data_IF_598484581563
#
_entry.id   IF_598484581563
#
_cell.length_a   1.000
_cell.length_b   1.000
_cell.length_c   1.000
_cell.angle_alpha   90.00
_cell.angle_beta   90.00
_cell.angle_gamma   90.00
#
_symmetry.space_group_name_H-M   'P 1'
#
loop_
_entity.id
_entity.type
_entity.pdbx_description
1 polymer ?
#
# COMPACT_ATOMS: atom_id res chain seq x y z
N UNK A 1 -71.31 -20.52 44.99
CA UNK A 1 -71.49 -18.96 44.44
C UNK A 1 -69.69 -18.84 44.86
N UNK A 2 -68.98 -18.94 46.01
CA UNK A 2 -67.55 -18.43 46.56
C UNK A 2 -66.55 -18.48 45.44
N UNK A 3 -66.92 -19.92 44.77
CA UNK A 3 -65.69 -20.43 44.15
C UNK A 3 -64.80 -19.42 42.40
N UNK A 4 -65.88 -19.64 41.96
CA UNK A 4 -66.11 -18.34 40.59
C UNK A 4 -65.82 -17.15 40.55
N UNK A 5 -65.35 -16.78 41.91
CA UNK A 5 -64.75 -15.03 42.55
C UNK A 5 -63.43 -15.62 42.26
N UNK A 6 -62.96 -16.31 43.08
CA UNK A 6 -61.37 -16.64 43.10
C UNK A 6 -60.69 -17.25 42.12
N UNK A 7 -61.00 -18.28 41.03
CA UNK A 7 -60.92 -17.92 39.76
C UNK A 7 -60.90 -17.06 38.67
N UNK A 8 -61.80 -15.90 38.67
CA UNK A 8 -61.67 -14.86 38.05
C UNK A 8 -60.71 -13.85 38.67
N UNK A 9 -60.49 -13.85 40.32
CA UNK A 9 -59.20 -12.63 40.43
C UNK A 9 -57.60 -13.45 39.97
N UNK A 10 -57.83 -14.53 40.17
CA UNK A 10 -56.60 -15.09 39.63
C UNK A 10 -56.06 -15.37 38.15
N UNK A 11 -57.34 -15.54 37.37
CA UNK A 11 -57.10 -14.82 36.18
C UNK A 11 -56.96 -13.43 35.43
N UNK A 12 -57.63 -12.95 36.09
CA UNK A 12 -56.96 -11.26 36.14
C UNK A 12 -55.52 -10.68 36.43
N UNK A 13 -55.02 -11.23 37.60
CA UNK A 13 -54.15 -11.45 38.09
C UNK A 13 -52.85 -11.72 37.07
N UNK A 14 -52.68 -13.03 36.63
CA UNK A 14 -52.24 -13.67 35.69
C UNK A 14 -52.33 -12.82 34.00
N UNK A 15 -53.29 -12.27 33.86
CA UNK A 15 -53.18 -11.52 32.64
C UNK A 15 -52.51 -10.12 32.77
N UNK A 16 -52.70 -9.62 34.10
CA UNK A 16 -51.97 -8.01 34.83
C UNK A 16 -50.59 -8.55 34.39
N UNK A 17 -49.83 -9.98 34.93
CA UNK A 17 -48.65 -10.31 35.13
C UNK A 17 -47.95 -10.28 33.60
N UNK A 18 -48.94 -11.28 32.93
CA UNK A 18 -48.39 -11.54 31.55
C UNK A 18 -48.26 -10.02 30.85
N UNK A 19 -48.92 -8.73 30.86
CA UNK A 19 -48.77 -7.68 30.01
C UNK A 19 -47.45 -7.04 30.55
N UNK A 20 -47.10 -6.52 32.08
CA UNK A 20 -46.71 -6.32 32.48
C UNK A 20 -45.13 -6.75 32.30
N UNK A 21 -44.72 -8.29 31.68
CA UNK A 21 -43.80 -8.78 30.50
C UNK A 21 -43.25 -8.38 29.47
N UNK A 22 -44.30 -7.44 28.73
CA UNK A 22 -44.26 -6.76 27.53
C UNK A 22 -44.04 -5.73 27.56
N UNK A 23 -43.72 -5.27 28.57
CA UNK A 23 -42.89 -3.95 28.46
C UNK A 23 -41.68 -4.06 28.08
N UNK A 24 -41.33 -3.39 26.79
CA UNK A 24 -40.22 -3.24 26.52
C UNK A 24 -39.07 -2.61 27.33
N UNK A 25 -38.23 -3.60 27.83
CA UNK A 25 -37.06 -2.77 28.48
C UNK A 25 -36.06 -2.35 27.11
N UNK A 26 -36.37 -0.34 27.52
CA UNK A 26 -36.11 0.49 26.88
C UNK A 26 -34.33 0.56 27.25
N UNK A 27 -33.69 -0.43 26.48
CA UNK A 27 -32.22 -0.46 27.01
C UNK A 27 -32.10 1.30 26.57
N UNK A 28 -31.10 1.27 27.67
CA UNK A 28 -30.57 2.98 27.28
C UNK A 28 -30.25 3.13 25.65
N UNK A 29 -30.58 4.25 25.44
CA UNK A 29 -29.98 4.30 24.29
C UNK A 29 -28.21 5.09 24.41
N UNK A 30 -28.02 4.67 23.94
CA UNK A 30 -26.14 4.80 23.65
C UNK A 30 -26.55 5.99 22.54
N UNK A 31 -26.34 7.39 23.18
CA UNK A 31 -26.79 8.66 22.02
C UNK A 31 -25.05 7.89 21.01
N UNK A 32 -24.73 7.73 20.00
CA UNK A 32 -24.01 8.10 18.93
C UNK A 32 -23.15 9.22 19.05
N UNK A 33 -22.23 9.76 19.62
CA UNK A 33 -21.60 10.61 19.56
C UNK A 33 -20.58 10.45 18.33
N UNK A 34 -21.35 11.24 17.33
CA UNK A 34 -20.38 10.63 15.63
C UNK A 34 -18.63 10.67 16.10
N UNK A 35 -18.04 11.93 17.28
CA UNK A 35 -16.61 12.19 17.59
C UNK A 35 -15.79 10.97 18.02
N UNK A 36 -16.34 9.91 18.31
CA UNK A 36 -15.73 8.42 18.60
C UNK A 36 -15.43 7.81 17.77
N UNK A 37 -15.18 7.81 16.68
CA UNK A 37 -15.05 6.76 15.42
C UNK A 37 -14.08 6.96 15.23
N UNK A 38 -13.39 5.65 14.78
CA UNK A 38 -11.86 5.96 14.53
C UNK A 38 -11.66 6.46 13.48
N UNK A 39 -10.85 7.44 13.04
CA UNK A 39 -10.68 8.19 11.94
C UNK A 39 -9.10 8.19 11.94
N UNK A 40 -8.98 7.35 10.12
CA UNK A 40 -7.07 7.57 9.87
C UNK A 40 -6.91 8.23 8.48
N UNK A 41 -5.86 8.74 8.36
CA UNK A 41 -5.27 9.14 6.68
C UNK A 41 -4.43 7.82 6.86
N UNK A 42 -3.86 7.03 5.61
CA UNK A 42 -2.76 6.57 5.04
C UNK A 42 -2.50 7.13 3.82
N UNK A 43 -1.01 6.94 3.77
CA UNK A 43 -0.01 7.39 2.90
C UNK A 43 1.08 6.57 3.14
N UNK A 44 1.56 7.20 1.93
CA UNK A 44 2.51 5.75 1.08
C UNK A 44 3.95 6.71 0.49
N UNK A 45 4.76 6.37 0.83
CA UNK A 45 5.98 6.82 -0.01
C UNK A 45 7.06 5.98 -0.29
N UNK A 46 7.96 5.78 -1.74
CA UNK A 46 7.28 7.02 -3.04
C UNK A 46 6.10 6.16 -3.42
N UNK A 47 4.89 6.88 -4.08
CA UNK A 47 3.91 6.32 -4.95
C UNK A 47 4.01 5.16 -6.15
N UNK A 48 5.13 5.48 -7.01
CA UNK A 48 5.63 4.84 -8.15
C UNK A 48 7.50 4.73 -7.49
N UNK A 49 8.16 3.52 -7.84
CA UNK A 49 9.22 3.02 -8.20
C UNK A 49 9.66 2.00 -8.96
N UNK A 50 10.56 2.01 -9.69
CA UNK A 50 11.29 1.39 -10.63
C UNK A 50 12.25 -0.11 -9.68
N UNK A 51 11.83 -1.21 -9.86
CA UNK A 51 13.19 -1.89 -9.24
C UNK A 51 13.18 -3.02 -9.89
N UNK A 52 14.53 -3.80 -9.83
CA UNK A 52 15.07 -4.82 -10.27
C UNK A 52 14.42 -5.79 -10.06
N UNK A 53 13.88 -6.62 -11.31
CA UNK A 53 14.20 -8.21 -11.22
C UNK A 53 14.74 -8.80 -10.32
N UNK A 54 14.67 -9.54 -9.75
CA UNK A 54 15.58 -10.20 -8.38
C UNK A 54 15.93 -8.88 -7.16
N UNK A 55 15.32 -7.72 -7.17
CA UNK A 55 15.59 -6.82 -6.27
C UNK A 55 14.25 -6.61 -5.42
N UNK A 56 14.77 -5.91 -4.27
CA UNK A 56 13.79 -5.58 -3.45
C UNK A 56 13.56 -4.08 -3.11
N UNK A 57 12.49 -3.03 -3.65
CA UNK A 57 12.17 -1.63 -3.58
C UNK A 57 11.30 -1.94 -2.41
N UNK A 58 11.73 -0.48 -1.23
CA UNK A 58 11.21 -0.10 0.08
C UNK A 58 10.69 0.81 -0.10
N UNK A 59 9.06 0.84 0.39
CA UNK A 59 8.16 1.72 0.86
C UNK A 59 7.81 2.52 2.26
N UNK A 60 7.74 3.65 2.49
CA UNK A 60 7.81 4.29 3.65
C UNK A 60 5.90 3.89 3.78
N UNK A 61 5.21 3.48 4.86
CA UNK A 61 3.39 3.70 4.72
C UNK A 61 3.50 4.36 6.21
N UNK A 62 2.98 5.57 6.32
CA UNK A 62 2.67 6.78 7.04
C UNK A 62 1.17 6.80 7.41
N UNK A 63 0.41 6.26 8.80
CA UNK A 63 -0.82 6.25 8.87
C UNK A 63 -0.69 7.31 10.11
N UNK A 64 -1.81 8.31 9.92
CA UNK A 64 -2.03 9.76 10.78
C UNK A 64 -3.23 9.50 11.36
N UNK A 65 -3.16 9.46 12.86
CA UNK A 65 -4.83 9.68 13.15
C UNK A 65 -5.26 11.08 13.27
N UNK A 66 -6.41 10.58 12.36
CA UNK A 66 -6.88 12.09 12.53
C UNK A 66 -8.39 12.35 13.51
N UNK A 67 -8.72 11.23 14.29
CA UNK A 67 -9.33 11.28 15.41
C UNK A 67 -8.64 11.92 16.45
N UNK A 68 -10.01 11.76 17.41
CA UNK A 68 -10.28 12.29 18.69
C UNK A 68 -9.08 11.57 20.16
N UNK A 69 -9.30 9.84 19.64
CA UNK A 69 -8.86 8.89 21.03
C UNK A 69 -7.64 8.39 19.90
N UNK A 70 -6.82 7.73 20.78
CA UNK A 70 -5.92 6.97 20.19
C UNK A 70 -6.61 5.36 19.65
N UNK A 71 -5.89 4.78 18.64
CA UNK A 71 -6.16 4.41 17.79
C UNK A 71 -4.95 3.10 17.73
N UNK A 72 -6.10 1.69 17.91
CA UNK A 72 -4.37 0.59 16.77
C UNK A 72 -4.91 0.08 16.02
N UNK A 73 -3.70 -0.22 14.82
CA UNK A 73 -3.69 -0.54 13.50
C UNK A 73 -3.52 -1.38 13.02
N UNK A 74 -3.65 -2.14 12.35
CA UNK A 74 -3.33 -3.80 11.71
C UNK A 74 -3.05 -3.19 10.43
N UNK A 75 -1.99 -3.46 9.69
CA UNK A 75 -1.87 -3.83 8.23
C UNK A 75 -1.73 -4.73 7.12
N UNK A 76 -2.29 -4.74 6.23
CA UNK A 76 -2.23 -5.92 5.03
C UNK A 76 -1.93 -5.35 3.42
N UNK A 77 -1.57 -6.31 3.31
CA UNK A 77 -0.64 -5.72 1.28
C UNK A 77 -1.37 -6.71 0.22
N UNK A 78 -2.08 -6.63 -0.48
CA UNK A 78 -2.72 -7.29 -1.81
C UNK A 78 -2.02 -6.58 -2.85
N UNK A 79 -1.07 -7.77 -3.82
CA UNK A 79 -1.05 -7.69 -5.00
C UNK A 79 -1.90 -6.81 -5.74
N UNK A 80 -1.94 -6.62 -7.04
CA UNK A 80 -2.85 -6.72 -8.12
C UNK A 80 -3.11 -7.84 -8.72
N UNK A 81 -4.46 -8.36 -9.52
CA UNK A 81 -4.85 -9.74 -10.21
C UNK A 81 -4.20 -9.96 -11.66
N UNK A 82 -3.60 -8.36 -12.00
CA UNK A 82 -2.70 -8.43 -13.56
C UNK A 82 -2.06 -9.99 -13.58
N UNK A 83 -1.56 -10.30 -14.76
CA UNK A 83 -0.58 -11.24 -14.88
C UNK A 83 0.46 -11.22 -14.72
N UNK A 84 0.98 -9.92 -14.90
CA UNK A 84 2.37 -9.49 -14.43
C UNK A 84 2.45 -8.92 -13.09
N UNK A 85 1.68 -8.86 -12.22
CA UNK A 85 1.37 -8.95 -10.64
C UNK A 85 1.80 -10.56 -9.85
N UNK A 86 1.65 -11.51 -10.67
CA UNK A 86 2.06 -12.92 -10.27
C UNK A 86 3.77 -13.05 -9.86
N UNK A 87 4.61 -12.19 -10.67
CA UNK A 87 5.82 -12.37 -10.06
C UNK A 87 6.20 -11.15 -9.23
N UNK A 88 5.64 -10.51 -8.37
CA UNK A 88 5.53 -9.61 -7.75
C UNK A 88 5.09 -10.12 -6.49
N UNK A 89 5.66 -9.38 -5.06
CA UNK A 89 5.42 -10.08 -4.12
C UNK A 89 5.53 -8.80 -2.43
N UNK A 90 4.96 -9.09 -1.68
CA UNK A 90 4.90 -7.17 -0.85
C UNK A 90 4.67 -8.43 0.81
N UNK A 91 5.63 -7.52 1.80
CA UNK A 91 5.93 -7.45 3.22
C UNK A 91 5.47 -6.42 3.75
N UNK A 92 4.65 -6.35 5.17
CA UNK A 92 4.38 -5.03 5.58
C UNK A 92 4.99 -5.54 6.76
N UNK A 93 5.43 -4.77 7.75
CA UNK A 93 5.90 -4.47 9.29
C UNK A 93 4.80 -3.46 9.82
N UNK A 94 4.41 -4.15 11.16
CA UNK A 94 3.14 -3.42 11.81
C UNK A 94 3.42 -2.44 12.81
N UNK A 95 2.74 -1.65 12.63
CA UNK A 95 2.85 -0.44 13.88
C UNK A 95 2.33 -1.16 15.37
N UNK A 96 3.44 -1.01 16.26
CA UNK A 96 3.84 -1.01 17.62
C UNK A 96 3.04 -0.87 18.31
N UNK A 97 1.83 -0.89 18.42
CA UNK A 97 0.85 -0.01 19.61
C UNK A 97 -0.41 0.49 19.32
N UNK A 98 -0.49 1.82 19.99
CA UNK A 98 -1.83 2.85 19.45
C UNK A 98 -1.00 4.01 18.77
N UNK A 99 -1.76 4.56 17.92
CA UNK A 99 -1.27 5.65 17.38
C UNK A 99 -2.02 7.12 18.37
N UNK A 100 -1.41 8.48 18.99
CA UNK A 100 -2.37 8.61 19.63
C UNK A 100 -3.22 9.96 18.57
N UNK A 101 -4.01 10.36 19.02
CA UNK A 101 -4.82 11.58 18.62
C UNK A 101 -3.99 12.26 18.13
N UNK A 102 -4.12 12.89 16.61
CA UNK A 102 -3.27 14.14 16.13
C UNK A 102 -1.80 13.44 15.85
N UNK A 103 -1.50 12.42 15.74
CA UNK A 103 -0.04 11.74 16.05
C UNK A 103 0.00 10.70 14.71
N UNK A 104 1.03 10.61 14.36
CA UNK A 104 1.51 9.10 13.24
C UNK A 104 2.32 8.40 13.55
N UNK A 105 2.41 6.84 12.84
CA UNK A 105 3.08 6.50 13.00
C UNK A 105 3.72 5.61 11.68
N UNK A 106 4.79 5.01 11.36
CA UNK A 106 5.16 4.54 10.48
C UNK A 106 5.38 2.91 10.40
N UNK A 107 5.59 2.20 9.22
CA UNK A 107 6.12 1.05 8.74
C UNK A 107 6.62 1.18 7.66
N UNK A 108 7.32 0.32 7.56
CA UNK A 108 8.11 0.22 6.29
C UNK A 108 6.95 -1.08 5.77
N UNK A 109 7.27 -1.00 4.12
CA UNK A 109 6.67 -1.98 3.61
C UNK A 109 7.89 -2.59 2.34
N UNK A 110 8.01 -3.80 2.08
CA UNK A 110 8.91 -4.25 0.81
C UNK A 110 8.37 -5.09 0.54
N UNK A 111 8.55 -4.65 -1.56
CA UNK A 111 7.80 -5.22 -2.79
C UNK A 111 9.35 -5.99 -3.52
N UNK A 112 9.11 -7.43 -3.60
CA UNK A 112 9.96 -7.66 -4.28
C UNK A 112 9.59 -8.96 -5.53
N UNK A 113 10.88 -8.03 -6.35
CA UNK A 113 10.24 -8.80 -7.63
C UNK A 113 11.17 -10.18 -8.28
N UNK A 114 10.34 -11.00 -8.95
CA UNK A 114 10.66 -12.40 -8.90
C UNK A 114 12.23 -11.91 -10.33
N UNK A 115 13.09 -12.54 -10.65
CA UNK A 115 13.73 -12.43 -11.54
C UNK A 115 13.68 -12.31 -13.11
N UNK A 116 12.00 -13.08 -13.09
CA UNK A 116 11.44 -12.93 -14.46
C UNK A 116 10.40 -11.88 -14.58
N UNK A 117 10.29 -11.06 -13.51
CA UNK A 117 9.33 -10.38 -13.39
C UNK A 117 9.20 -8.86 -14.58
N UNK A 118 8.27 -8.93 -14.86
CA UNK A 118 8.16 -7.88 -16.37
C UNK A 118 6.80 -6.74 -15.87
N UNK A 119 6.56 -5.51 -16.62
CA UNK A 119 5.58 -4.68 -16.96
C UNK A 119 6.00 -4.02 -15.22
N UNK A 120 4.08 -3.75 -14.84
CA UNK A 120 4.29 -3.11 -13.69
C UNK A 120 2.98 -3.49 -12.55
N UNK A 121 3.40 -3.74 -11.31
CA UNK A 121 2.17 -3.87 -10.81
C UNK A 121 2.01 -3.44 -9.57
N UNK A 122 0.47 -3.09 -9.01
CA UNK A 122 -0.37 -2.11 -8.47
C UNK A 122 -0.37 -3.12 -6.72
N UNK A 123 0.36 -2.62 -6.09
CA UNK A 123 0.13 -3.22 -4.49
C UNK A 123 -0.66 -2.09 -3.79
N UNK A 124 -1.56 -2.85 -3.48
CA UNK A 124 -2.66 -1.74 -2.26
C UNK A 124 -2.22 -2.60 -0.80
N UNK A 125 -1.73 -1.09 -0.31
CA UNK A 125 -2.10 -1.44 0.98
C UNK A 125 -3.02 -0.84 2.15
N UNK A 126 -3.51 -1.63 2.97
CA UNK A 126 -4.94 -1.68 3.57
C UNK A 126 -4.52 -1.50 5.06
N UNK A 127 -4.91 0.18 5.86
CA UNK A 127 -4.69 -0.30 6.88
C UNK A 127 -6.34 -0.22 7.70
N UNK A 128 -6.52 -0.98 9.08
CA UNK A 128 -7.74 -1.28 9.71
C UNK A 128 -7.35 -0.62 11.15
N UNK A 129 -7.92 0.28 11.11
CA UNK A 129 -8.15 0.97 12.72
C UNK A 129 -8.81 0.82 13.48
N UNK A 130 -8.72 0.50 14.77
CA UNK A 130 -9.60 0.74 16.15
C UNK A 130 -9.65 1.56 16.58
N UNK A 131 -10.47 2.14 17.55
CA UNK A 131 -10.44 3.00 18.21
C UNK A 131 -10.09 2.05 19.58
N UNK A 132 -9.52 2.64 20.18
CA UNK A 132 -8.87 2.39 21.77
C UNK A 132 -8.83 3.42 22.58
N UNK A 133 -10.37 3.92 23.41
CA UNK A 133 -10.63 4.66 24.16
C UNK A 133 -9.71 4.42 25.62
N UNK A 134 -9.66 5.09 26.56
CA UNK A 134 -9.62 4.70 28.13
C UNK A 134 -10.57 4.00 28.98
N UNK A 135 -10.91 3.24 29.30
CA UNK A 135 -12.31 2.46 30.10
C UNK A 135 -12.55 3.93 31.16
N UNK A 136 -14.10 3.69 31.32
CA UNK A 136 -15.00 2.84 31.05
C UNK A 136 -15.69 3.08 30.00
N UNK A 137 -15.10 3.94 28.77
CA UNK A 137 -15.51 4.04 27.74
C UNK A 137 -15.64 3.18 26.35
N UNK A 138 -16.46 3.21 26.27
CA UNK A 138 -16.91 1.88 24.97
C UNK A 138 -15.68 2.59 23.52
N UNK A 139 -15.37 1.23 22.82
CA UNK A 139 -14.77 1.88 21.18
C UNK A 139 -15.87 2.30 20.66
N UNK A 140 -15.17 3.68 19.79
CA UNK A 140 -16.66 3.70 18.36
C UNK A 140 -16.21 2.50 17.31
N UNK A 141 -16.50 3.21 16.11
CA UNK A 141 -16.34 2.00 14.96
C UNK A 141 -15.31 2.21 14.25
N UNK A 142 -14.92 1.45 13.82
CA UNK A 142 -13.71 0.71 13.16
C UNK A 142 -13.44 1.68 11.83
N UNK A 143 -12.31 1.83 11.65
CA UNK A 143 -12.25 2.69 10.37
C UNK A 143 -11.27 1.48 9.21
N UNK A 144 -11.23 1.84 7.78
CA UNK A 144 -10.61 1.10 6.83
C UNK A 144 -10.42 2.44 5.86
N UNK A 145 -8.89 2.18 5.35
CA UNK A 145 -8.02 3.60 4.64
C UNK A 145 -7.24 2.26 3.84
N UNK A 146 -7.05 2.94 2.42
CA UNK A 146 -6.49 2.29 1.38
C UNK A 146 -5.60 2.78 0.54
N UNK A 147 -3.98 2.99 0.31
CA UNK A 147 -3.49 3.30 -0.67
C UNK A 147 -2.62 2.50 -2.05
N UNK A 148 -2.27 3.15 -2.76
CA UNK A 148 -1.74 2.02 -3.60
C UNK A 148 -0.26 2.38 -4.27
N UNK A 149 0.15 2.14 -4.48
CA UNK A 149 1.41 2.26 -5.32
C UNK A 149 1.84 1.36 -6.43
N UNK A 150 2.42 2.02 -7.31
CA UNK A 150 2.97 1.14 -8.61
C UNK A 150 4.03 0.70 -8.43
N UNK A 151 4.84 -0.67 -8.62
CA UNK A 151 5.81 -1.10 -8.86
C UNK A 151 6.60 -1.47 -10.29
N UNK A 152 7.48 -0.92 -10.91
CA UNK A 152 7.69 -1.25 -12.52
C UNK A 152 9.11 -1.96 -12.29
N UNK A 153 8.75 -3.04 -13.01
CA UNK A 153 10.35 -3.59 -13.83
C UNK A 153 11.30 -3.22 -14.46
N UNK A 154 12.37 -3.26 -13.43
CA UNK A 154 13.81 -2.39 -14.28
C UNK A 154 13.88 -3.13 -15.40
N UNK A 155 15.25 -2.55 -16.12
CA UNK A 155 15.51 -3.29 -17.43
C UNK A 155 17.16 -4.15 -16.69
N UNK A 156 17.32 -4.09 -15.25
CA UNK A 156 18.11 -4.44 -14.84
C UNK A 156 17.86 -6.24 -15.24
N UNK A 157 18.51 -6.92 -15.73
CA UNK A 157 18.58 -8.06 -16.28
C UNK A 157 18.46 -9.32 -14.85
N UNK A 158 16.75 -9.41 -14.42
CA UNK A 158 16.82 -10.42 -12.66
C UNK A 158 17.97 -11.94 -12.84
N UNK A 159 18.14 -12.53 -14.16
CA UNK A 159 18.73 -13.73 -14.51
C UNK A 159 20.10 -13.35 -15.35
N UNK A 160 20.47 -12.46 -15.71
CA UNK A 160 22.05 -12.07 -16.26
C UNK A 160 22.70 -11.52 -14.95
N UNK A 161 23.61 -12.61 -15.17
CA UNK A 161 25.01 -12.25 -14.45
C UNK A 161 25.89 -11.06 -14.64
N UNK A 162 26.02 -10.64 -16.12
CA UNK A 162 26.37 -9.81 -16.77
C UNK A 162 25.12 -9.15 -17.62
N UNK A 163 25.59 -7.95 -17.68
CA UNK A 163 24.24 -7.49 -18.97
C UNK A 163 24.99 -5.68 -19.36
N UNK A 164 25.00 -5.32 -20.69
CA UNK A 164 25.13 -4.10 -20.82
C UNK A 164 24.06 -3.26 -21.99
N UNK A 165 23.53 -2.11 -21.47
CA UNK A 165 23.14 -1.43 -22.28
C UNK A 165 23.90 0.03 -23.14
N UNK A 166 23.98 -0.10 -24.16
CA UNK A 166 24.44 0.98 -25.09
C UNK A 166 23.78 2.22 -26.58
N UNK A 167 23.76 3.27 -25.60
CA UNK A 167 22.72 4.40 -26.10
C UNK A 167 24.15 5.60 -26.69
N UNK A 168 23.75 5.67 -27.66
CA UNK A 168 24.50 6.90 -28.13
C UNK A 168 23.56 8.13 -28.77
N UNK A 169 24.25 9.56 -28.41
CA UNK A 169 24.20 10.58 -27.84
C UNK A 169 24.99 11.85 -29.36
N UNK A 170 24.00 12.00 -30.24
CA UNK A 170 24.70 12.58 -31.05
C UNK A 170 24.56 13.77 -31.11
N UNK A 171 25.52 15.05 -31.05
CA UNK A 171 25.31 16.51 -31.22
C UNK A 171 26.22 17.36 -32.13
N UNK A 172 25.25 18.03 -32.82
CA UNK A 172 26.78 18.57 -34.17
C UNK A 172 27.41 20.49 -33.24
N UNK A 173 28.67 20.18 -33.54
CA UNK A 173 28.59 21.85 -33.91
C UNK A 173 29.50 22.21 -34.67
N UNK A 174 29.21 23.36 -35.00
CA UNK A 174 29.85 24.18 -36.26
C UNK A 174 31.01 25.15 -35.24
N UNK A 175 32.24 24.70 -36.11
CA UNK A 175 33.20 25.99 -35.19
C UNK A 175 33.93 26.39 -36.01
N UNK A 176 34.02 27.63 -36.96
CA UNK A 176 34.97 28.18 -37.65
C UNK A 176 34.70 28.21 -38.80
N UNK A 177 33.59 27.17 -39.39
CA UNK A 177 32.83 26.95 -41.01
C UNK A 177 33.08 25.11 -40.88
N UNK A 178 33.81 24.38 -40.01
CA UNK A 178 33.36 23.28 -39.69
C UNK A 178 32.55 22.76 -39.09
N UNK A 179 32.03 21.65 -39.81
CA UNK A 179 30.48 20.92 -38.50
C UNK A 179 31.73 19.70 -38.18
N UNK A 180 31.83 19.64 -36.97
CA UNK A 180 32.24 18.77 -36.05
C UNK A 180 30.92 17.96 -35.65
N UNK A 181 30.81 16.73 -35.71
CA UNK A 181 30.08 15.99 -35.24
C UNK A 181 30.38 14.97 -33.99
N UNK A 182 29.92 15.54 -32.53
CA UNK A 182 30.39 14.98 -31.22
C UNK A 182 29.64 13.63 -30.85
N UNK A 183 29.76 12.78 -30.51
CA UNK A 183 29.82 11.61 -30.08
C UNK A 183 29.59 10.99 -28.74
N UNK A 184 28.38 10.97 -28.02
CA UNK A 184 28.70 10.35 -26.60
C UNK A 184 27.95 8.90 -26.61
N UNK A 185 28.55 8.42 -26.26
CA UNK A 185 28.36 6.93 -26.03
C UNK A 185 28.32 6.70 -24.75
N UNK A 186 27.20 6.22 -24.28
CA UNK A 186 26.70 5.92 -22.37
C UNK A 186 26.41 4.52 -22.93
N UNK A 187 27.18 3.70 -21.76
CA UNK A 187 27.57 2.37 -21.30
C UNK A 187 26.56 2.55 -19.66
N UNK A 188 25.66 1.34 -20.09
CA UNK A 188 25.27 1.72 -18.41
C UNK A 188 25.57 -0.03 -18.33
N UNK A 189 25.40 -0.45 -16.98
CA UNK A 189 25.68 -1.93 -16.87
C UNK A 189 24.26 -2.66 -16.10
N UNK A 190 23.53 -3.24 -16.95
CA UNK A 190 22.39 -3.69 -16.84
C UNK A 190 22.27 -5.42 -15.94
N UNK A 191 23.57 -5.76 -15.82
CA UNK A 191 23.75 -7.57 -15.11
C UNK A 191 24.25 -6.71 -13.69
N UNK A 192 23.99 -7.56 -12.86
CA UNK A 192 24.26 -8.64 -11.28
C UNK A 192 25.64 -8.26 -10.99
N UNK A 193 26.65 -8.39 -12.07
CA UNK A 193 27.84 -8.17 -11.30
C UNK A 193 28.62 -6.48 -12.35
N UNK A 194 29.44 -5.77 -11.66
CA UNK A 194 30.85 -5.54 -12.29
C UNK A 194 31.09 -5.98 -13.51
N UNK A 195 31.21 -5.86 -15.00
CA UNK A 195 31.20 -5.51 -16.12
C UNK A 195 32.82 -5.12 -16.88
N UNK A 196 33.63 -5.64 -17.21
CA UNK A 196 34.70 -4.86 -17.74
C UNK A 196 34.59 -4.83 -19.06
N UNK A 197 33.95 -3.72 -19.80
CA UNK A 197 33.70 -3.34 -21.31
C UNK A 197 34.58 -3.05 -21.85
N UNK A 198 34.99 -3.64 -22.96
CA UNK A 198 36.07 -3.83 -24.22
C UNK A 198 35.12 -2.86 -25.52
N UNK A 199 35.00 -1.52 -25.31
CA UNK A 199 34.57 -1.15 -26.81
C UNK A 199 35.82 -0.60 -27.95
N UNK A 200 35.47 -1.42 -29.05
CA UNK A 200 36.56 -1.34 -29.62
C UNK A 200 35.40 -0.48 -31.08
N UNK A 201 36.11 0.50 -31.77
CA UNK A 201 35.19 1.59 -32.57
C UNK A 201 36.26 0.75 -33.90
N UNK A 202 35.51 0.13 -35.08
CA UNK A 202 36.01 0.01 -36.16
C UNK A 202 35.56 1.19 -37.52
N UNK A 203 36.64 1.15 -38.12
CA UNK A 203 35.92 1.92 -39.34
C UNK A 203 35.50 1.62 -40.50
N UNK A 204 33.98 1.76 -40.28
CA UNK A 204 33.80 0.83 -42.22
C UNK A 204 34.73 2.08 -43.03
N UNK A 205 35.29 1.44 -43.51
CA UNK A 205 35.94 2.33 -44.62
C UNK A 205 36.00 1.29 -46.14
N UNK A 206 34.34 0.90 -45.87
CA UNK A 206 34.00 0.36 -47.44
C UNK A 206 32.89 1.22 -47.58
N UNK A 207 32.24 2.29 -46.86
CA UNK A 207 31.64 3.56 -47.31
C UNK A 207 32.50 4.35 -47.96
N UNK A 208 32.62 3.84 -49.31
CA UNK A 208 33.60 5.23 -49.87
C UNK A 208 32.59 5.89 -50.30
N UNK A 209 32.27 6.72 -50.60
CA UNK A 209 31.79 8.25 -50.25
C UNK A 209 31.64 9.50 -50.22
N UNK A 210 32.71 10.09 -49.81
CA UNK A 210 33.29 10.96 -49.31
C UNK A 210 34.62 11.40 -50.03
N UNK A 211 34.33 12.16 -51.74
CA UNK A 211 35.35 12.81 -52.22
C UNK A 211 34.37 13.95 -52.21
#
# INVERSE_FOLDING_TARGET
MKTLNQEKRLAVFLISLMVFSLLPLAAPNASADEARDASIQLTVSPTEQTINPGEAGEYTVRVYNTGSNPVTVQLSTAQGTEQDCSAYSSTITQIPGAIDAGSYEEATMNVTLAQNAEGSCDTTVTANAQDSPTPPDPPGQPATETATVTSTAGDGSGNALYGVDLSMVTSSKTWGGEDTTEWTLVVENTGQQQATVNLVIEEDNSASGCS
#
